data_IF_952556617309
#
_entry.id   IF_952556617309
#
_cell.length_a   1.000
_cell.length_b   1.000
_cell.length_c   1.000
_cell.angle_alpha   90.00
_cell.angle_beta   90.00
_cell.angle_gamma   90.00
#
_symmetry.space_group_name_H-M   'P 1'
#
loop_
_entity.id
_entity.type
_entity.pdbx_description
1 polymer ?
#
# COMPACT_ATOMS: atom_id res chain seq x y z
N UNK A 1 -7.82 3.05 -1.63
CA UNK A 1 -9.20 1.51 -1.57
C UNK A 1 -8.88 1.06 -0.57
N UNK A 2 -7.85 0.36 -0.03
CA UNK A 2 -7.20 -1.13 0.12
C UNK A 2 -7.80 -0.74 1.66
N UNK A 3 -6.99 0.54 2.31
CA UNK A 3 -7.72 0.88 3.73
C UNK A 3 -9.00 0.47 3.96
N UNK A 4 -9.53 0.53 3.50
CA UNK A 4 -10.93 0.90 3.60
C UNK A 4 -11.61 -0.60 3.48
N UNK A 5 -11.10 -1.33 3.00
CA UNK A 5 -11.02 -2.95 2.38
C UNK A 5 -10.98 -3.48 4.08
N UNK A 6 -9.73 -3.21 4.48
CA UNK A 6 -9.54 -4.08 5.34
C UNK A 6 -10.03 -3.52 6.67
N UNK A 7 -10.11 -1.85 7.44
CA UNK A 7 -10.77 -2.02 8.51
C UNK A 7 -12.43 -2.23 8.25
N UNK A 8 -12.95 -2.54 6.77
CA UNK A 8 -14.58 -3.07 7.14
C UNK A 8 -14.60 -4.02 7.27
N UNK A 9 -13.64 -5.17 7.12
CA UNK A 9 -13.63 -6.73 7.36
C UNK A 9 -13.20 -6.73 8.96
N UNK A 10 -12.67 -5.64 9.57
CA UNK A 10 -12.28 -5.73 11.03
C UNK A 10 -13.70 -5.39 11.42
N UNK A 11 -14.18 -4.30 11.17
CA UNK A 11 -15.46 -3.71 11.83
C UNK A 11 -16.25 -4.74 11.39
N UNK A 12 -16.62 -5.63 10.44
CA UNK A 12 -17.89 -6.90 10.21
C UNK A 12 -17.72 -7.96 11.20
N UNK A 13 -16.48 -8.03 12.17
CA UNK A 13 -16.27 -8.43 12.89
C UNK A 13 -16.72 -8.21 14.52
N UNK A 14 -17.98 -7.26 14.97
CA UNK A 14 -18.11 -7.24 16.47
C UNK A 14 -18.41 -8.15 16.89
N UNK A 15 -18.48 -8.91 18.05
CA UNK A 15 -19.34 -9.67 18.77
C UNK A 15 -20.85 -9.64 18.88
N UNK A 16 -21.61 -9.40 17.39
CA UNK A 16 -23.11 -9.81 17.54
C UNK A 16 -23.58 -11.84 17.93
N UNK A 17 -23.94 -10.88 19.22
CA UNK A 17 -23.92 -12.61 19.65
C UNK A 17 -25.54 -13.13 19.61
N UNK A 18 -25.67 -13.17 18.09
CA UNK A 18 -26.98 -14.16 17.44
C UNK A 18 -26.84 -14.09 16.05
N UNK A 19 -26.60 -15.85 15.64
CA UNK A 19 -27.13 -16.41 14.61
C UNK A 19 -27.02 -15.62 13.25
N UNK A 20 -25.95 -16.05 12.86
CA UNK A 20 -25.66 -16.14 10.87
C UNK A 20 -24.98 -15.12 10.28
N UNK A 21 -24.01 -14.85 10.40
CA UNK A 21 -22.78 -14.04 10.37
C UNK A 21 -21.79 -15.16 9.98
N UNK A 22 -21.07 -14.91 8.49
CA UNK A 22 -20.03 -15.93 8.09
C UNK A 22 -18.77 -15.24 9.07
N UNK A 23 -18.48 -15.81 9.90
CA UNK A 23 -16.96 -15.58 10.67
C UNK A 23 -15.89 -15.25 9.72
N UNK A 24 -15.24 -14.02 9.20
CA UNK A 24 -14.40 -13.90 8.45
C UNK A 24 -13.03 -14.50 8.83
N UNK A 25 -12.14 -15.68 8.06
CA UNK A 25 -11.25 -16.11 8.85
C UNK A 25 -10.06 -15.39 8.29
N UNK A 26 -8.93 -15.57 9.61
CA UNK A 26 -8.25 -14.72 9.91
C UNK A 26 -6.98 -14.61 8.62
N UNK A 27 -7.27 -15.70 7.70
CA UNK A 27 -6.33 -15.20 6.45
C UNK A 27 -6.58 -14.64 5.33
N UNK A 28 -7.95 -14.06 5.49
CA UNK A 28 -8.30 -13.28 4.86
C UNK A 28 -7.81 -11.91 4.80
N UNK A 29 -8.09 -11.56 6.52
CA UNK A 29 -7.82 -10.26 7.11
C UNK A 29 -6.76 -10.12 6.75
N UNK A 30 -5.44 -11.33 6.94
CA UNK A 30 -3.96 -11.03 6.27
C UNK A 30 -3.68 -10.74 4.91
N UNK A 31 -4.49 -11.24 4.08
CA UNK A 31 -4.91 -11.20 3.09
C UNK A 31 -4.62 -9.50 2.59
N UNK A 32 -5.88 -9.19 2.83
CA UNK A 32 -6.42 -7.85 2.90
C UNK A 32 -5.08 -6.66 3.60
N UNK A 33 -4.36 -7.11 4.47
CA UNK A 33 -3.73 -6.15 4.88
C UNK A 33 -2.11 -6.28 4.15
N UNK A 34 -1.69 -7.48 3.26
CA UNK A 34 -0.76 -7.56 2.29
C UNK A 34 -1.41 -7.22 1.18
N UNK A 35 -2.25 -6.71 0.98
CA UNK A 35 -2.85 -5.85 -0.15
C UNK A 35 -2.72 -4.47 0.08
N UNK A 36 -3.24 -3.89 1.25
CA UNK A 36 -3.08 -2.62 1.76
C UNK A 36 -1.12 -2.57 1.66
N UNK A 37 -0.48 -3.04 2.33
CA UNK A 37 0.91 -2.83 2.11
C UNK A 37 1.59 -3.18 0.99
N UNK A 38 0.97 -3.81 -0.37
CA UNK A 38 1.56 -3.49 -1.16
C UNK A 38 0.87 -2.42 -2.20
N UNK A 39 -0.49 -1.99 -1.75
CA UNK A 39 -0.54 -0.27 -2.00
C UNK A 39 0.36 0.93 -2.13
N UNK A 40 0.62 0.76 -0.26
CA UNK A 40 1.71 1.41 0.29
C UNK A 40 2.76 2.01 -0.75
N UNK A 41 3.35 0.93 -0.74
CA UNK A 41 4.71 0.74 -1.05
C UNK A 41 4.54 1.18 -2.72
N UNK A 42 3.36 0.96 -3.61
CA UNK A 42 3.74 1.56 -4.11
C UNK A 42 3.40 3.03 -4.40
N UNK A 43 2.49 3.71 -4.02
CA UNK A 43 2.51 5.16 -3.63
C UNK A 43 3.41 5.37 -3.16
N UNK A 44 4.30 4.85 -2.15
CA UNK A 44 5.80 5.69 -1.81
C UNK A 44 6.69 5.65 -2.89
N UNK A 45 6.84 4.77 -4.02
CA UNK A 45 7.75 4.92 -4.97
C UNK A 45 7.50 5.63 -5.70
N UNK A 46 5.83 5.92 -5.94
CA UNK A 46 5.23 7.02 -6.96
C UNK A 46 5.70 8.34 -6.20
N UNK A 47 5.30 8.53 -5.16
CA UNK A 47 5.91 9.97 -4.64
C UNK A 47 7.40 10.08 -4.73
N UNK A 48 7.99 9.36 -4.47
CA UNK A 48 9.99 9.91 -4.42
C UNK A 48 10.20 9.74 -5.71
N UNK A 49 10.02 9.08 -6.71
CA UNK A 49 10.26 9.04 -7.76
C UNK A 49 9.84 10.46 -9.01
N UNK A 50 8.12 10.52 -8.14
CA UNK A 50 7.83 12.06 -8.65
C UNK A 50 9.01 13.24 -7.98
N UNK A 51 9.16 13.27 -6.70
CA UNK A 51 10.29 14.16 -5.90
C UNK A 51 11.79 14.77 -6.50
N UNK A 52 11.82 13.28 -6.66
CA UNK A 52 13.48 13.05 -7.57
C UNK A 52 13.24 14.25 -9.18
N UNK A 53 12.54 13.92 -9.58
CA UNK A 53 12.25 14.52 -11.29
C UNK A 53 11.54 16.21 -10.75
N UNK A 54 10.94 16.18 -10.05
CA UNK A 54 10.94 17.52 -9.61
C UNK A 54 12.15 18.14 -8.96
N UNK A 55 13.30 17.51 -8.19
CA UNK A 55 14.27 17.75 -8.19
C UNK A 55 14.91 19.15 -9.12
N UNK A 56 15.16 18.04 -9.83
CA UNK A 56 15.65 18.81 -10.80
C UNK A 56 14.94 20.26 -11.77
N UNK A 57 14.03 20.56 -11.97
CA UNK A 57 12.81 21.56 -12.01
C UNK A 57 12.85 22.53 -11.17
N UNK A 58 13.06 22.19 -9.45
CA UNK A 58 13.16 23.24 -9.01
C UNK A 58 14.38 24.13 -8.88
N UNK A 59 15.58 23.68 -9.29
CA UNK A 59 16.86 24.14 -9.26
C UNK A 59 16.94 25.02 -11.24
N UNK A 60 15.78 24.88 -11.96
CA UNK A 60 15.61 25.51 -12.83
C UNK A 60 14.42 26.75 -12.30
N UNK A 61 14.31 26.52 -11.32
CA UNK A 61 13.63 27.84 -11.33
C UNK A 61 11.58 27.57 -11.37
N UNK A 62 11.32 26.38 -12.30
CA UNK A 62 10.44 26.38 -12.68
C UNK A 62 8.76 25.18 -12.13
N UNK A 63 9.63 25.69 -10.80
CA UNK A 63 8.66 24.71 -9.67
C UNK A 63 9.02 25.42 -8.24
N UNK A 64 7.46 25.66 -7.45
CA UNK A 64 7.78 26.66 -6.32
C UNK A 64 7.91 25.85 -5.39
N UNK A 65 8.62 26.31 -4.05
CA UNK A 65 8.89 25.88 -3.23
C UNK A 65 7.85 24.74 -2.02
N UNK A 66 6.53 25.40 -2.49
CA UNK A 66 5.29 25.11 -1.74
C UNK A 66 4.64 23.56 -2.58
N UNK A 67 5.55 23.46 -3.96
CA UNK A 67 5.42 22.26 -4.23
C UNK A 67 6.25 20.91 -3.66
N UNK A 68 7.23 21.26 -3.33
CA UNK A 68 8.16 20.91 -2.71
C UNK A 68 8.11 20.54 -1.25
N UNK A 69 7.58 21.41 -0.60
CA UNK A 69 6.57 21.01 0.56
C UNK A 69 5.63 20.26 0.99
N UNK A 70 5.02 20.03 -0.27
CA UNK A 70 3.62 19.66 -0.07
C UNK A 70 4.14 18.06 -0.63
N UNK A 71 5.25 17.32 -1.55
CA UNK A 71 6.27 15.94 -1.36
C UNK A 71 6.68 15.88 -0.17
N UNK A 72 7.14 17.03 0.35
CA UNK A 72 7.85 16.38 1.92
C UNK A 72 6.51 15.73 3.02
N UNK A 73 5.57 16.96 2.85
CA UNK A 73 4.09 16.32 3.69
C UNK A 73 3.31 14.91 2.84
N UNK A 74 3.42 14.72 1.83
CA UNK A 74 2.75 13.35 1.00
C UNK A 74 3.94 12.56 1.46
N UNK A 75 5.22 12.49 1.57
CA UNK A 75 6.27 11.57 2.06
C UNK A 75 6.29 10.76 3.11
N UNK A 76 5.51 12.05 4.25
CA UNK A 76 6.12 11.93 5.94
C UNK A 76 4.42 10.96 6.11
N UNK A 77 3.15 11.49 5.54
CA UNK A 77 1.59 10.79 6.07
C UNK A 77 1.93 9.55 5.59
N UNK A 78 2.69 9.18 4.02
CA UNK A 78 2.90 7.73 3.65
C UNK A 78 3.69 6.88 4.57
N UNK A 79 4.71 7.75 5.24
CA UNK A 79 5.54 6.72 6.16
C UNK A 79 4.72 6.48 7.30
N UNK A 80 4.40 7.37 7.80
CA UNK A 80 3.23 7.14 9.19
C UNK A 80 1.80 5.82 9.01
N UNK A 81 1.63 6.13 7.62
CA UNK A 81 1.17 4.93 7.40
C UNK A 81 1.41 3.60 7.17
N UNK A 82 2.90 3.64 6.70
CA UNK A 82 3.26 2.22 6.58
C UNK A 82 4.07 1.80 8.61
N UNK A 83 4.28 2.82 9.19
CA UNK A 83 4.26 2.23 10.68
C UNK A 83 3.08 1.80 10.93
N UNK A 84 1.86 2.21 11.18
CA UNK A 84 0.54 1.89 11.30
C UNK A 84 0.51 0.80 10.58
N UNK A 85 0.78 0.14 9.56
CA UNK A 85 0.98 -1.32 8.95
C UNK A 85 2.08 -2.46 9.44
N UNK A 86 3.07 -1.90 9.70
CA UNK A 86 3.87 -2.65 10.27
C UNK A 86 3.22 -3.00 12.17
N UNK A 87 3.13 -2.45 12.80
CA UNK A 87 2.22 -2.25 13.60
C UNK A 87 1.04 -3.18 14.12
N UNK A 88 0.17 -2.96 12.90
CA UNK A 88 -1.13 -4.00 12.62
C UNK A 88 -0.61 -5.33 12.63
N UNK A 89 0.24 -5.20 11.44
CA UNK A 89 0.86 -6.36 11.33
C UNK A 89 1.52 -8.09 12.28
N UNK A 90 2.21 -6.73 13.34
CA UNK A 90 2.89 -7.83 14.83
C UNK A 90 1.70 -7.78 15.46
N UNK A 91 0.35 -7.31 15.51
CA UNK A 91 -0.56 -7.54 16.46
C UNK A 91 -1.59 -8.61 15.82
N UNK A 92 -1.03 -9.12 14.39
CA UNK A 92 -1.69 -10.23 13.51
C UNK A 92 -1.09 -11.38 13.98
N UNK A 93 0.30 -11.11 13.77
CA UNK A 93 1.60 -12.40 14.28
C UNK A 93 2.39 -11.53 14.78
N UNK A 94 3.13 -11.74 15.66
CA UNK A 94 4.60 -11.75 16.12
C UNK A 94 5.64 -11.54 14.95
N UNK A 95 6.42 -10.87 14.93
CA UNK A 95 7.83 -10.25 14.03
C UNK A 95 7.40 -10.65 12.36
N UNK A 96 5.60 -10.28 11.76
CA UNK A 96 5.41 -10.35 11.00
C UNK A 96 5.45 -9.25 10.04
N UNK A 97 5.17 -8.03 11.18
CA UNK A 97 5.93 -6.39 10.32
C UNK A 97 7.16 -6.21 9.96
N UNK A 98 8.27 -7.06 10.21
CA UNK A 98 10.10 -6.97 9.75
C UNK A 98 9.76 -7.97 8.36
N UNK A 99 8.34 -8.52 7.96
CA UNK A 99 8.92 -9.22 6.40
C UNK A 99 7.62 -9.11 5.78
N UNK A 100 6.26 -8.50 6.24
CA UNK A 100 5.50 -8.09 5.11
C UNK A 100 5.96 -7.52 4.45
N UNK A 101 6.57 -6.15 4.21
CA UNK A 101 7.52 -5.49 3.28
C UNK A 101 8.28 -5.95 2.38
N UNK A 102 8.93 -7.09 2.76
CA UNK A 102 9.57 -7.76 1.68
C UNK A 102 8.77 -9.06 0.97
N UNK A 103 7.89 -9.40 1.76
CA UNK A 103 6.47 -10.16 1.06
C UNK A 103 5.58 -9.36 -0.01
N UNK A 104 4.93 -8.32 0.29
CA UNK A 104 4.64 -6.74 -0.81
C UNK A 104 5.32 -6.58 -1.78
N UNK A 105 6.93 -6.20 -1.28
CA UNK A 105 7.80 -6.03 -2.55
C UNK A 105 7.81 -7.23 -3.67
N UNK A 106 8.25 -8.03 -3.45
CA UNK A 106 7.86 -9.36 -4.28
C UNK A 106 6.79 -9.34 -4.81
N UNK A 107 5.67 -8.88 -4.38
CA UNK A 107 4.35 -9.79 -4.59
C UNK A 107 4.08 -8.61 -6.08
N UNK A 108 4.30 -7.06 -5.82
CA UNK A 108 4.50 -5.95 -6.50
C UNK A 108 4.98 -6.02 -7.62
N UNK A 109 6.95 -6.77 -7.81
CA UNK A 109 7.11 -6.92 -8.68
C UNK A 109 6.91 -7.89 -9.35
N UNK A 110 5.76 -9.57 -9.47
CA UNK A 110 5.74 -10.61 -9.74
C UNK A 110 4.58 -10.13 -10.51
N UNK A 111 3.64 -9.11 -9.72
CA UNK A 111 2.17 -8.47 -10.87
C UNK A 111 2.84 -7.47 -11.80
N UNK A 112 3.67 -6.64 -11.69
CA UNK A 112 3.93 -6.00 -12.84
C UNK A 112 4.73 -6.46 -14.35
N UNK A 113 5.50 -7.64 -13.66
CA UNK A 113 5.99 -8.49 -14.55
C UNK A 113 4.83 -9.31 -15.41
N UNK A 114 3.73 -9.70 -14.52
CA UNK A 114 2.55 -10.55 -15.30
C UNK A 114 2.08 -9.31 -16.05
N UNK A 115 1.67 -8.59 -15.62
CA UNK A 115 1.08 -7.79 -15.98
C UNK A 115 1.10 -6.87 -17.62
N UNK A 116 2.65 -6.56 -17.20
CA UNK A 116 3.39 -5.86 -18.37
C UNK A 116 3.70 -7.33 -19.70
N UNK A 117 4.25 -7.96 -18.89
CA UNK A 117 4.56 -9.75 -20.00
C UNK A 117 2.92 -9.53 -20.82
N UNK A 118 1.82 -10.05 -19.73
CA UNK A 118 0.16 -9.97 -20.54
C UNK A 118 0.20 -8.90 -21.15
N UNK A 119 0.14 -7.45 -21.18
CA UNK A 119 -0.18 -6.55 -21.59
C UNK A 119 0.59 -6.51 -23.01
N UNK A 120 2.04 -6.74 -23.09
CA UNK A 120 2.91 -6.73 -24.03
C UNK A 120 2.62 -8.07 -25.18
N UNK A 121 2.37 -9.11 -24.26
CA UNK A 121 2.03 -10.52 -25.42
C UNK A 121 0.83 -10.55 -26.03
N UNK A 122 -0.48 -10.19 -24.91
CA UNK A 122 -1.82 -10.38 -25.39
C UNK A 122 -2.67 -8.89 -26.10
N UNK A 123 -1.78 -8.32 -26.78
CA UNK A 123 -2.10 -6.72 -27.39
C UNK A 123 -3.78 -6.66 -27.33
N UNK A 124 -4.42 -6.91 -25.88
CA UNK A 124 -5.51 -5.89 -25.52
C UNK A 124 -5.73 -4.67 -25.52
N UNK A 125 -6.37 -3.62 -26.55
CA UNK A 125 -6.18 -2.38 -26.10
C UNK A 125 -6.82 -1.70 -24.90
N UNK A 126 -6.13 -0.64 -24.73
CA UNK A 126 -6.31 0.55 -23.54
C UNK A 126 -7.85 0.77 -23.57
#
# INVERSE_FOLDING_TARGET
LQRNIYLSLLHINPEDSSEKGPRIPDSVIRAALLRRAVEDIHRLVQIRTAKQACSSLLQKGSVGDDLWQRFQRAEKEMEDELRDVVMEANALAPNWGQIIFHAAESRLSCTFCATTVVRRILLLPL
#
